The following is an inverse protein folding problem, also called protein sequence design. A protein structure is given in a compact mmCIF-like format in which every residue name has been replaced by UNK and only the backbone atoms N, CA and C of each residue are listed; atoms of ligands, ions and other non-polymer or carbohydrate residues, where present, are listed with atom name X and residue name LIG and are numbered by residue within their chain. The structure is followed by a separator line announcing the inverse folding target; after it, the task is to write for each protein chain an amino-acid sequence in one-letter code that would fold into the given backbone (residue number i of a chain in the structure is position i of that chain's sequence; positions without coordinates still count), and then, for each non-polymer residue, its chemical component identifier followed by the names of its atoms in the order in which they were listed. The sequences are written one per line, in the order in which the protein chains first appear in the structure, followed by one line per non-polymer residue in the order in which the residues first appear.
data_IF_203984807802
#
_entry.id   IF_203984807802
#
_cell.length_a   1.000
_cell.length_b   1.000
_cell.length_c   1.000
_cell.angle_alpha   90.00
_cell.angle_beta   90.00
_cell.angle_gamma   90.00
#
_symmetry.space_group_name_H-M   'P 1'
#
loop_
_entity.id
_entity.type
_entity.pdbx_description
1 polymer ?
#
# COMPACT_ATOMS: atom_id res chain seq x y z
N UNK A 1 -21.53 -14.85 -9.46
CA UNK A 1 -20.90 -13.45 -9.82
C UNK A 1 -19.59 -13.37 -9.56
N UNK A 2 -18.94 -12.64 -10.76
CA UNK A 2 -17.76 -12.80 -11.63
C UNK A 2 -16.99 -10.89 -10.91
N UNK A 3 -16.26 -10.88 -9.59
CA UNK A 3 -16.34 -9.76 -9.19
C UNK A 3 -14.80 -9.22 -10.18
N UNK A 4 -15.20 -8.49 -11.25
CA UNK A 4 -14.30 -7.91 -11.97
C UNK A 4 -14.28 -6.70 -10.73
N UNK A 5 -12.63 -6.71 -10.60
CA UNK A 5 -11.59 -5.71 -9.70
C UNK A 5 -11.38 -4.87 -10.59
N UNK A 6 -12.24 -3.96 -11.04
CA UNK A 6 -11.67 -2.64 -12.03
C UNK A 6 -10.88 -2.14 -10.86
N UNK A 7 -9.76 -1.44 -10.59
CA UNK A 7 -8.97 -0.64 -9.99
C UNK A 7 -9.27 0.29 -9.78
N UNK A 8 -9.95 0.50 -8.48
CA UNK A 8 -9.67 1.78 -7.48
C UNK A 8 -8.96 2.91 -7.47
N UNK A 9 -9.28 4.11 -8.32
CA UNK A 9 -7.89 5.33 -7.68
C UNK A 9 -9.13 6.12 -6.38
N UNK A 10 -8.82 5.92 -5.36
CA UNK A 10 -9.11 6.45 -3.97
C UNK A 10 -8.63 7.82 -3.76
N UNK A 11 -9.81 8.75 -3.44
CA UNK A 11 -9.37 10.08 -3.50
C UNK A 11 -8.38 9.88 -1.71
N UNK A 12 -7.89 11.09 -1.63
CA UNK A 12 -7.62 11.20 -0.14
C UNK A 12 -7.75 11.27 1.07
N UNK A 13 -9.06 11.56 0.96
CA UNK A 13 -9.79 11.22 2.08
C UNK A 13 -10.81 9.55 2.34
N UNK A 14 -10.83 9.35 0.81
CA UNK A 14 -11.20 7.84 1.17
C UNK A 14 -10.41 6.97 1.48
N UNK A 15 -9.15 7.28 0.92
CA UNK A 15 -7.43 6.65 1.71
C UNK A 15 -7.48 6.39 2.95
N UNK A 16 -8.15 7.83 3.93
CA UNK A 16 -7.80 8.49 4.98
C UNK A 16 -8.64 7.54 5.76
N UNK A 17 -9.96 7.24 5.63
CA UNK A 17 -10.85 6.52 5.97
C UNK A 17 -10.51 4.65 6.14
N UNK A 18 -9.81 4.27 4.97
CA UNK A 18 -9.60 3.11 4.73
C UNK A 18 -8.47 2.84 5.75
N UNK A 19 -7.46 3.63 5.78
CA UNK A 19 -6.69 3.50 6.62
C UNK A 19 -6.99 3.43 8.09
N UNK A 20 -8.02 4.21 8.27
CA UNK A 20 -8.67 3.93 9.71
C UNK A 20 -8.83 3.08 9.95
N UNK A 21 -9.80 2.45 9.24
CA UNK A 21 -10.67 1.31 9.29
C UNK A 21 -9.62 0.07 9.29
N UNK A 22 -8.48 0.14 8.59
CA UNK A 22 -7.66 -1.04 8.85
C UNK A 22 -6.56 -0.75 9.80
N UNK A 23 -7.01 0.63 11.39
CA UNK A 23 -6.15 -0.01 12.52
C UNK A 23 -4.94 1.44 11.82
N UNK A 24 -4.58 1.83 11.28
CA UNK A 24 -3.36 2.59 11.11
C UNK A 24 -3.45 3.80 11.97
N UNK A 25 -2.11 3.92 13.00
CA UNK A 25 -2.14 5.22 13.83
C UNK A 25 -2.13 6.02 13.32
N UNK A 26 -2.96 7.06 14.14
CA UNK A 26 -3.07 8.70 13.20
C UNK A 26 -2.11 9.46 13.82
N UNK A 27 -1.10 9.42 14.48
CA UNK A 27 -0.13 9.97 14.54
C UNK A 27 0.84 9.58 13.49
N UNK A 28 0.70 9.06 12.62
CA UNK A 28 1.30 8.53 11.41
C UNK A 28 0.54 8.67 10.73
N UNK A 29 -0.75 8.96 10.23
CA UNK A 29 -1.49 9.28 9.10
C UNK A 29 -1.21 9.72 7.97
N UNK A 30 -0.57 11.07 8.33
CA UNK A 30 0.03 11.77 6.82
C UNK A 30 1.11 10.94 6.45
N UNK A 31 1.76 10.34 7.01
CA UNK A 31 3.20 9.64 6.51
C UNK A 31 2.68 8.33 5.44
N UNK A 32 1.66 7.67 6.05
CA UNK A 32 0.83 6.60 5.25
C UNK A 32 0.07 7.34 4.06
N UNK A 33 -0.67 8.34 3.67
CA UNK A 33 -1.19 8.82 3.05
C UNK A 33 0.05 9.35 1.79
N UNK A 34 1.10 10.07 2.68
CA UNK A 34 2.26 10.34 1.52
C UNK A 34 2.76 9.10 1.40
N UNK A 35 2.78 8.24 1.46
CA UNK A 35 3.60 7.09 1.11
C UNK A 35 2.44 6.34 -0.05
N UNK A 36 1.29 6.44 0.12
CA UNK A 36 0.58 5.73 -1.04
C UNK A 36 0.46 6.49 -2.22
N UNK A 37 0.31 8.10 -2.09
CA UNK A 37 0.47 9.22 -3.08
C UNK A 37 1.65 8.93 -3.85
N UNK A 38 3.14 8.63 -3.01
CA UNK A 38 4.07 9.12 -4.16
C UNK A 38 4.27 7.34 -4.58
N UNK A 39 4.25 5.77 -4.19
CA UNK A 39 4.02 4.74 -4.66
C UNK A 39 2.63 4.40 -5.55
N UNK A 40 1.50 4.37 -5.25
CA UNK A 40 0.64 4.20 -6.32
C UNK A 40 -0.56 5.15 -6.51
N UNK A 41 -0.20 6.63 -6.80
CA UNK A 41 -1.25 7.36 -6.93
C UNK A 41 -2.12 7.13 -6.07
N UNK A 42 -2.53 6.59 -5.04
CA UNK A 42 -3.88 5.85 -4.23
C UNK A 42 -5.04 4.98 -5.42
N UNK A 43 -4.03 4.28 -5.80
CA UNK A 43 -4.44 3.34 -7.09
C UNK A 43 -4.19 2.02 -6.66
N UNK A 44 -5.64 1.39 -6.21
CA UNK A 44 -5.55 0.09 -6.17
C UNK A 44 -5.35 -1.47 -6.70
N UNK A 45 -5.01 -1.02 -7.72
CA UNK A 45 -4.65 -1.90 -8.82
C UNK A 45 -3.39 -2.36 -9.60
N UNK A 46 -2.22 -0.79 -8.97
CA UNK A 46 -0.66 -0.87 -9.59
C UNK A 46 0.24 -1.87 -9.54
N UNK A 47 0.43 -2.75 -10.76
CA UNK A 47 1.70 -3.33 -10.89
C UNK A 47 2.91 -2.47 -11.02
N UNK A 48 3.92 -2.03 -10.33
CA UNK A 48 5.18 -1.51 -10.44
C UNK A 48 5.81 -2.10 -11.56
N UNK A 49 6.58 -1.48 -12.60
CA UNK A 49 7.67 -2.15 -13.22
C UNK A 49 8.38 -2.87 -12.84
N UNK A 50 8.98 -4.01 -13.36
CA UNK A 50 10.11 -4.78 -12.86
C UNK A 50 11.11 -4.24 -12.51
N UNK A 51 11.21 -4.31 -11.63
CA UNK A 51 12.91 -4.04 -10.56
C UNK A 51 13.74 -4.34 -11.09
N UNK A 52 14.89 -4.30 -10.80
CA UNK A 52 16.43 -4.27 -11.64
C UNK A 52 16.69 -5.68 -11.15
N UNK A 53 15.93 -6.63 -10.14
CA UNK A 53 16.16 -7.87 -9.98
C UNK A 53 14.77 -8.89 -10.86
N UNK A 54 13.88 -8.12 -11.16
CA UNK A 54 13.22 -8.61 -12.22
C UNK A 54 11.62 -9.03 -10.87
N UNK A 55 11.78 -8.74 -9.78
CA UNK A 55 10.87 -8.46 -9.21
C UNK A 55 9.69 -7.61 -9.21
N UNK A 56 8.60 -7.42 -8.93
CA UNK A 56 7.58 -6.50 -9.07
C UNK A 56 7.21 -5.81 -7.57
N UNK A 57 6.28 -4.67 -7.89
CA UNK A 57 6.03 -4.23 -6.67
C UNK A 57 4.44 -4.47 -6.83
N UNK A 58 3.19 -4.66 -5.70
CA UNK A 58 2.00 -4.39 -6.17
C UNK A 58 1.12 -3.47 -5.01
N UNK A 59 -0.73 -3.57 -5.62
CA UNK A 59 -1.63 -2.28 -5.42
C UNK A 59 -1.10 -1.32 -4.49
N UNK A 60 -1.58 -0.87 -4.00
CA UNK A 60 -1.52 0.51 -3.06
C UNK A 60 -0.61 1.30 -2.45
N UNK A 61 0.03 0.09 -1.32
CA UNK A 61 1.43 0.05 -0.86
C UNK A 61 2.49 -0.41 -1.25
N UNK A 62 2.49 -0.54 -3.02
CA UNK A 62 3.63 -1.25 -3.93
C UNK A 62 4.69 -2.83 -2.84
N UNK A 63 4.02 -3.27 -2.51
CA UNK A 63 4.19 -4.44 -1.94
C UNK A 63 5.06 -5.13 -2.63
N UNK A 64 6.28 -5.75 -2.23
CA UNK A 64 7.31 -6.49 -3.02
C UNK A 64 7.12 -7.90 -3.26
N UNK A 65 6.87 -8.38 -4.35
CA UNK A 65 6.72 -10.13 -4.77
C UNK A 65 8.22 -10.94 -4.10
N UNK A 66 9.17 -9.89 -4.26
CA UNK A 66 10.46 -11.14 -3.75
C UNK A 66 10.28 -11.71 -2.29
N UNK A 67 9.66 -11.08 -1.61
CA UNK A 67 9.78 -11.10 -0.15
C UNK A 67 8.04 -11.46 0.82
N UNK A 68 7.06 -10.87 0.13
CA UNK A 68 5.85 -10.43 0.79
C UNK A 68 5.12 -11.01 0.28
N UNK A 69 4.31 -11.23 -1.21
CA UNK A 69 3.63 -12.28 -1.32
C UNK A 69 4.17 -12.78 -2.89
N UNK A 70 2.85 -14.06 -2.52
CA UNK A 70 3.09 -14.92 -3.67
C UNK A 70 2.85 -14.77 -5.21
N UNK A 71 3.63 -14.92 -6.20
CA UNK A 71 2.63 -14.97 -7.30
C UNK A 71 2.28 -15.91 -8.47
N UNK A 72 2.08 -16.91 -7.00
CA UNK A 72 1.69 -18.31 -7.37
C UNK A 72 0.08 -18.15 -7.40
N UNK A 73 -0.32 -19.41 -7.21
CA UNK A 73 -2.31 -19.31 -6.84
C UNK A 73 -2.51 -19.52 -5.27
N UNK A 74 -1.36 -19.86 -4.72
CA UNK A 74 -1.08 -20.44 -3.11
C UNK A 74 -0.73 -18.98 -2.39
N UNK A 75 -1.60 -18.49 -1.27
CA UNK A 75 -0.44 -17.51 -0.16
C UNK A 75 0.78 -18.52 0.24
N UNK A 76 1.18 -17.27 0.48
CA UNK A 76 2.87 -17.74 0.69
C UNK A 76 3.79 -16.68 1.23
N UNK A 77 5.23 -16.44 1.24
CA UNK A 77 5.90 -15.68 1.45
C UNK A 77 5.54 -14.97 3.43
N UNK A 78 6.57 -13.76 3.45
CA UNK A 78 6.57 -12.94 4.91
C UNK A 78 4.95 -12.53 5.04
N UNK A 79 3.87 -11.88 4.18
CA UNK A 79 2.44 -11.81 4.15
C UNK A 79 1.54 -13.15 4.19
N UNK A 80 2.13 -14.48 3.95
CA UNK A 80 1.29 -15.58 3.37
C UNK A 80 0.15 -15.01 2.36
N UNK A 81 0.09 -14.14 1.71
CA UNK A 81 -0.93 -13.76 0.42
C UNK A 81 -0.52 -13.88 -0.91
N UNK A 82 -1.32 -14.18 -1.30
CA UNK A 82 -1.19 -14.10 -3.20
C UNK A 82 -0.83 -12.55 -3.44
N UNK A 83 -0.08 -12.04 -4.42
CA UNK A 83 0.44 -10.92 -4.84
C UNK A 83 -1.23 -9.97 -5.38
N UNK A 84 -1.98 -11.56 -6.40
CA UNK A 84 -3.35 -10.72 -6.57
C UNK A 84 -4.71 -10.50 -5.31
N UNK A 85 -4.29 -11.16 -4.17
CA UNK A 85 -4.89 -10.38 -3.40
C UNK A 85 -4.29 -8.66 -2.84
N UNK A 86 -3.60 -8.68 -3.37
CA UNK A 86 -2.64 -7.11 -2.78
C UNK A 86 -3.08 -6.21 -3.79
N UNK A 87 -3.82 -6.29 -5.01
CA UNK A 87 -4.64 -5.85 -6.25
C UNK A 87 -6.03 -5.68 -6.09
N UNK A 88 -6.26 -5.57 -5.01
CA UNK A 88 -7.79 -5.41 -4.70
C UNK A 88 -8.39 -4.36 -3.94
N UNK A 89 -9.65 -3.84 -4.00
CA UNK A 89 -10.34 -2.21 -3.51
C UNK A 89 -10.53 -2.81 -2.52
N UNK A 90 -10.68 -4.09 -1.66
CA UNK A 90 -10.45 -4.34 -0.37
C UNK A 90 -9.28 -4.33 0.09
N UNK A 91 -8.91 -3.13 0.84
CA UNK A 91 -7.12 -3.15 1.17
C UNK A 91 -6.85 -3.89 2.34
N UNK A 92 -7.44 -4.63 3.08
CA UNK A 92 -7.22 -5.42 4.10
C UNK A 92 -6.00 -6.25 4.11
N UNK A 93 -5.59 -7.04 3.21
CA UNK A 93 -4.49 -7.87 2.99
C UNK A 93 -3.27 -6.39 2.86
N UNK A 94 -3.89 -6.06 1.81
CA UNK A 94 -2.10 -5.18 1.79
C UNK A 94 -2.04 -4.14 2.97
N UNK A 95 -2.79 -3.91 3.61
CA UNK A 95 -3.13 -2.89 4.72
C UNK A 95 -2.18 -3.81 5.93
N UNK A 96 -2.80 -5.13 6.39
CA UNK A 96 -2.42 -5.78 6.64
C UNK A 96 -0.44 -6.02 7.00
N UNK A 97 -0.37 -6.54 5.33
CA UNK A 97 0.91 -6.61 4.81
C UNK A 97 1.85 -5.28 5.16
N UNK A 98 1.43 -4.25 4.97
CA UNK A 98 2.29 -3.10 5.06
C UNK A 98 2.41 -2.57 6.35
N UNK A 99 1.50 -3.28 7.52
CA UNK A 99 1.95 -2.60 9.06
C UNK A 99 2.55 -3.75 9.16
N UNK A 100 2.82 -4.98 8.66
CA UNK A 100 3.83 -5.89 9.24
C UNK A 100 5.25 -5.61 8.23
N UNK A 101 5.72 -4.86 7.09
CA UNK A 101 7.06 -4.26 6.44
C UNK A 101 7.25 -2.92 7.59
N UNK A 102 6.19 -2.26 7.83
CA UNK A 102 6.62 -0.89 8.71
C UNK A 102 6.78 -1.36 10.25
N UNK A 103 6.29 -2.47 10.43
CA UNK A 103 7.35 -2.69 11.70
C UNK A 103 8.09 -3.55 12.11
N UNK A 104 8.79 -3.54 10.58
CA UNK A 104 10.15 -4.38 10.54
C UNK A 104 11.17 -3.53 9.81
N UNK A 105 10.38 -2.82 8.90
CA UNK A 105 11.93 -1.89 8.45
C UNK A 105 11.43 0.02 8.27
N UNK A 106 10.41 0.16 9.51
CA UNK A 106 9.61 1.18 9.32
C UNK A 106 9.04 2.19 7.80
N UNK A 107 9.19 3.01 7.69
CA UNK A 107 8.72 3.90 6.12
C UNK A 107 10.27 3.82 5.00
N UNK A 108 10.83 3.29 5.40
CA UNK A 108 12.17 3.43 4.74
C UNK A 108 12.47 2.33 3.74
N UNK A 109 11.32 1.74 4.27
CA UNK A 109 11.19 -0.01 2.64
C UNK A 109 10.50 0.81 1.53
N UNK A 110 9.98 2.33 1.89
CA UNK A 110 9.34 2.24 0.68
C UNK A 110 10.18 3.81 -0.06
N UNK A 111 10.69 3.74 -1.25
CA UNK A 111 11.29 4.62 -2.08
C UNK A 111 10.95 5.47 -2.31
N UNK A 112 9.85 5.49 -2.55
CA UNK A 112 8.54 6.83 -2.68
C UNK A 112 8.32 7.53 -1.76
N UNK A 113 7.92 6.85 -0.38
CA UNK A 113 8.56 7.68 0.80
C UNK A 113 9.14 8.52 1.55
N UNK A 114 10.66 7.70 0.73
CA UNK A 114 11.91 7.76 1.42
C UNK A 114 12.12 9.39 0.61
N UNK A 115 11.48 9.48 -0.56
CA UNK A 115 12.34 9.97 -1.36
C UNK A 115 11.22 11.82 -1.62
N UNK A 116 10.12 11.18 -1.10
CA UNK A 116 8.87 12.51 -1.28
C UNK A 116 8.16 13.19 -0.06
N UNK A 117 8.76 11.97 1.25
CA UNK A 117 7.88 12.26 2.26
C UNK A 117 8.84 12.71 3.87
N UNK A 118 10.04 11.64 3.45
CA UNK A 118 10.79 11.79 4.29
C UNK A 118 11.68 13.45 4.41
N UNK A 119 11.08 13.97 5.81
CA UNK A 119 11.81 15.59 5.92
C UNK A 119 10.86 16.13 5.20
N UNK A 120 9.98 16.11 4.53
CA UNK A 120 9.39 16.67 3.53
C UNK A 120 7.88 17.30 4.18
N UNK A 121 7.02 18.30 3.65
CA UNK A 121 6.12 19.07 3.91
C UNK A 121 4.92 17.61 3.18
N UNK A 122 4.51 17.19 5.17
CA UNK A 122 3.36 15.94 3.99
C UNK A 122 1.71 16.43 4.03
N UNK A 123 1.28 15.90 2.97
CA UNK A 123 0.20 15.85 2.63
C UNK A 123 -1.36 16.26 3.68
N UNK A 124 -1.99 17.48 3.54
CA UNK A 124 -2.91 18.07 4.48
C UNK A 124 -4.49 17.25 3.99
N UNK A 125 -4.54 16.60 5.89
CA UNK A 125 -5.78 15.79 5.67
C UNK A 125 -6.97 16.36 6.86
N UNK A 126 -6.79 17.66 7.26
CA UNK A 126 -7.44 18.21 7.97
C UNK A 126 -9.06 18.20 8.09
N UNK A 127 -9.35 18.23 6.86
CA UNK A 127 -10.95 18.49 5.69
C UNK A 127 -11.34 16.80 5.90
N UNK A 128 -10.35 15.92 6.29
CA UNK A 128 -10.52 14.48 6.21
C UNK A 128 -11.30 13.98 7.45
N UNK A 129 -12.70 14.06 7.47
CA UNK A 129 -13.42 13.97 8.29
C UNK A 129 -13.11 12.07 9.25
N UNK A 130 -12.97 12.04 10.61
CA UNK A 130 -12.97 10.90 11.49
C UNK A 130 -14.32 9.82 10.60
#
# INVERSE_FOLDING_TARGET
LLCQCEGKQLSRCELVRQLRQNGFPENKMRDWVCLVESESSRRTDIIGKPNYDGSRDYGLFQINDRYWCSTTNKPGKDCNVTCKQLVTDNISKAATCAKKIYQRHGFNAWYGWKNKCQGKPLPDISSCKK
#
